data_IF_787484935948
#
_entry.id   IF_787484935948
#
_cell.length_a   1.000
_cell.length_b   1.000
_cell.length_c   1.000
_cell.angle_alpha   90.00
_cell.angle_beta   90.00
_cell.angle_gamma   90.00
#
_symmetry.space_group_name_H-M   'P 1'
#
loop_
_entity.id
_entity.type
_entity.pdbx_description
1 polymer ?
#
# COMPACT_ATOMS: atom_id res chain seq x y z
N UNK A 1 -6.41 3.61 27.29
CA UNK A 1 -4.81 2.64 27.58
C UNK A 1 -5.03 2.36 26.97
N UNK A 2 -3.54 1.51 26.78
CA UNK A 2 -3.00 1.38 25.31
C UNK A 2 -3.53 -0.27 25.04
N UNK A 3 -3.67 -0.71 24.03
CA UNK A 3 -3.79 -1.95 23.63
C UNK A 3 -3.11 -2.25 22.46
N UNK A 4 -1.27 -2.55 23.16
CA UNK A 4 -0.87 -3.18 21.86
C UNK A 4 0.26 -2.15 21.06
N UNK A 5 0.56 -2.59 20.04
CA UNK A 5 1.19 -1.83 18.94
C UNK A 5 0.93 -1.93 17.07
N UNK A 6 1.23 -1.44 16.51
CA UNK A 6 0.97 -1.50 14.90
C UNK A 6 2.36 -0.83 14.39
N UNK A 7 2.90 -2.22 13.54
CA UNK A 7 4.00 -2.65 13.05
C UNK A 7 5.40 -2.52 13.78
N UNK A 8 5.30 -1.46 14.70
CA UNK A 8 6.78 -1.45 15.53
C UNK A 8 6.28 -1.27 16.80
N UNK A 9 7.23 -1.88 17.83
CA UNK A 9 6.74 -1.48 19.21
C UNK A 9 6.53 -0.35 19.60
N UNK A 10 7.51 1.01 18.93
CA UNK A 10 7.40 1.84 19.73
C UNK A 10 5.93 2.55 19.10
N UNK A 11 5.21 2.23 18.21
CA UNK A 11 3.98 3.02 17.93
C UNK A 11 2.83 1.91 18.70
N UNK A 12 2.28 3.02 19.76
CA UNK A 12 1.15 2.31 20.17
C UNK A 12 -0.17 2.76 19.91
N UNK A 13 -0.96 1.40 20.09
CA UNK A 13 -2.15 1.32 19.81
C UNK A 13 -3.13 1.82 21.16
N UNK A 14 -3.99 2.64 21.04
CA UNK A 14 -5.02 2.54 21.77
C UNK A 14 -6.71 2.51 21.31
N UNK A 15 -7.17 1.54 21.71
CA UNK A 15 -8.87 1.31 21.53
C UNK A 15 -9.61 2.31 21.33
N UNK A 16 -10.13 2.89 20.50
CA UNK A 16 -11.49 4.15 20.53
C UNK A 16 -12.64 2.68 20.48
N UNK A 17 -13.86 3.87 21.20
CA UNK A 17 -15.21 3.63 21.96
C UNK A 17 -15.37 3.20 20.17
N UNK A 18 -16.94 2.45 20.03
CA UNK A 18 -17.79 2.63 18.87
C UNK A 18 -18.00 4.47 18.64
N UNK A 19 -17.72 4.56 17.67
CA UNK A 19 -18.05 5.94 16.86
C UNK A 19 -19.46 6.10 16.54
N UNK A 20 -20.11 7.43 16.61
CA UNK A 20 -21.47 7.14 15.78
C UNK A 20 -21.08 7.86 14.15
N UNK A 21 -21.72 7.97 13.66
CA UNK A 21 -21.31 8.71 12.18
C UNK A 21 -21.47 10.17 12.62
N UNK A 22 -20.81 11.23 12.16
CA UNK A 22 -20.57 12.69 12.10
C UNK A 22 -19.36 13.06 12.68
N UNK A 23 -19.31 14.47 12.95
CA UNK A 23 -18.04 15.09 13.67
C UNK A 23 -17.52 14.44 14.62
N UNK A 24 -16.57 14.03 15.00
CA UNK A 24 -15.61 13.61 15.45
C UNK A 24 -14.17 13.98 16.23
N UNK A 25 -14.23 14.42 17.06
CA UNK A 25 -13.14 15.19 17.90
C UNK A 25 -12.42 14.28 19.02
N UNK A 26 -11.10 13.85 18.52
CA UNK A 26 -10.30 13.09 19.28
C UNK A 26 -9.18 14.04 19.92
N UNK A 27 -9.03 14.17 21.49
CA UNK A 27 -7.97 15.34 21.78
C UNK A 27 -7.10 14.42 22.63
N UNK A 28 -5.69 13.73 22.34
CA UNK A 28 -4.81 13.19 22.86
C UNK A 28 -3.77 14.20 23.86
N UNK A 29 -4.08 14.31 25.05
CA UNK A 29 -2.83 14.61 25.93
C UNK A 29 -1.38 13.92 25.87
N UNK A 30 -0.52 14.58 25.53
CA UNK A 30 1.07 13.51 25.53
C UNK A 30 2.06 14.37 26.31
N UNK A 31 2.47 14.03 27.46
CA UNK A 31 3.47 14.52 27.91
C UNK A 31 4.45 15.11 26.95
N UNK A 32 5.18 16.29 27.24
CA UNK A 32 5.85 16.72 26.30
C UNK A 32 7.33 17.26 27.25
N UNK A 33 8.55 16.99 26.81
CA UNK A 33 9.99 17.34 27.74
C UNK A 33 10.85 17.48 26.33
N UNK A 34 11.94 18.29 26.82
CA UNK A 34 13.33 18.71 25.96
C UNK A 34 13.26 18.03 24.72
N UNK A 35 13.77 16.44 24.85
CA UNK A 35 14.06 15.42 24.24
C UNK A 35 12.88 14.84 23.45
N UNK A 36 11.57 14.82 24.00
CA UNK A 36 10.40 14.59 23.23
C UNK A 36 9.92 14.97 22.06
N UNK A 37 9.30 14.34 21.25
CA UNK A 37 8.37 14.57 19.85
C UNK A 37 7.49 14.03 19.95
N UNK A 38 6.87 14.83 19.37
CA UNK A 38 5.16 14.38 19.30
C UNK A 38 5.27 13.81 17.36
N UNK A 39 4.72 13.08 17.68
CA UNK A 39 4.55 11.94 16.38
C UNK A 39 3.35 12.09 16.00
N UNK A 40 3.15 11.48 14.66
CA UNK A 40 1.84 11.71 14.01
C UNK A 40 1.00 10.49 14.42
N UNK A 41 -0.31 11.25 14.57
CA UNK A 41 -1.27 10.13 14.88
C UNK A 41 -2.55 9.35 13.54
N UNK A 42 -2.52 8.17 13.65
CA UNK A 42 -3.17 7.41 12.48
C UNK A 42 -4.24 6.85 13.32
N UNK A 43 -5.62 6.93 12.62
CA UNK A 43 -7.26 6.29 12.41
C UNK A 43 -6.38 4.72 11.68
N UNK A 44 -6.78 3.29 12.70
CA UNK A 44 -7.06 2.31 12.27
C UNK A 44 -7.93 1.81 11.95
N UNK A 45 -8.49 1.08 11.53
CA UNK A 45 -10.09 0.13 11.33
C UNK A 45 -10.11 -0.31 10.02
N UNK A 46 -10.93 -0.82 9.95
CA UNK A 46 -12.20 -1.60 8.95
C UNK A 46 -12.68 -0.95 7.61
N UNK A 47 -12.09 0.05 7.33
CA UNK A 47 -12.94 1.23 6.15
C UNK A 47 -12.05 1.42 5.19
N UNK A 48 -12.54 1.98 3.98
CA UNK A 48 -11.83 2.18 2.77
C UNK A 48 -11.49 3.70 3.15
N UNK A 49 -10.62 4.44 2.44
CA UNK A 49 -10.40 5.57 2.23
C UNK A 49 -10.57 6.55 0.59
N UNK A 50 -10.93 7.62 0.70
CA UNK A 50 -10.79 8.58 -0.32
C UNK A 50 -10.27 9.73 0.38
N UNK A 51 -9.10 9.74 -1.10
CA UNK A 51 -8.08 11.19 -0.69
C UNK A 51 -8.28 11.87 -2.10
N UNK A 52 -8.81 13.33 -1.54
CA UNK A 52 -8.93 14.02 -2.76
C UNK A 52 -8.01 15.81 -2.54
N UNK A 53 -6.85 15.86 -2.64
CA UNK A 53 -5.97 16.95 -2.24
C UNK A 53 -5.65 16.62 -0.82
N UNK A 54 -6.29 17.45 -0.07
CA UNK A 54 -5.63 17.63 1.29
C UNK A 54 -6.77 17.06 1.93
N UNK A 55 -7.75 16.69 1.46
CA UNK A 55 -9.43 16.37 2.39
C UNK A 55 -8.83 14.58 1.95
N UNK A 56 -9.11 13.54 2.99
CA UNK A 56 -9.35 12.45 3.63
C UNK A 56 -10.85 12.07 3.98
N UNK A 57 -11.50 11.43 3.36
CA UNK A 57 -12.86 10.92 4.00
C UNK A 57 -13.09 9.34 4.06
N UNK A 58 -13.28 8.63 5.38
CA UNK A 58 -13.49 7.37 5.48
C UNK A 58 -14.69 7.09 4.36
N UNK A 59 -14.68 5.58 4.14
CA UNK A 59 -15.95 5.38 3.23
C UNK A 59 -15.88 3.74 3.55
N UNK A 60 -16.82 3.07 2.81
CA UNK A 60 -16.87 1.62 3.00
C UNK A 60 -15.87 1.30 2.20
N UNK A 61 -14.49 0.32 2.28
CA UNK A 61 -14.14 -0.56 1.99
C UNK A 61 -14.11 -1.18 0.70
N UNK A 62 -13.55 -1.22 -0.57
CA UNK A 62 -14.08 -2.11 -1.55
C UNK A 62 -13.73 -3.82 -1.25
N UNK A 63 -14.65 -4.55 -1.69
CA UNK A 63 -15.20 -5.63 -1.29
C UNK A 63 -14.39 -6.96 -1.96
N UNK A 64 -13.75 -6.13 -3.25
CA UNK A 64 -12.95 -6.83 -4.60
C UNK A 64 -11.97 -5.70 -5.05
N UNK A 65 -11.02 -6.33 -4.92
CA UNK A 65 -10.34 -5.32 -5.73
C UNK A 65 -9.86 -5.92 -7.46
N UNK A 66 -10.18 -4.73 -8.68
CA UNK A 66 -9.63 -5.14 -10.02
C UNK A 66 -8.10 -4.80 -9.81
N UNK A 67 -8.00 -5.00 -11.57
CA UNK A 67 -6.64 -4.79 -11.67
C UNK A 67 -6.27 -3.28 -11.68
N UNK A 68 -5.08 -2.44 -11.32
CA UNK A 68 -4.80 -0.98 -11.24
C UNK A 68 -4.61 -0.89 -9.95
N UNK A 69 -4.48 0.56 -9.71
CA UNK A 69 -3.90 0.80 -8.47
C UNK A 69 -4.95 0.70 -7.05
N UNK A 70 -4.39 0.20 -5.91
CA UNK A 70 -5.47 0.37 -5.21
C UNK A 70 -5.36 1.46 -4.25
N UNK A 71 -4.75 1.92 -4.56
CA UNK A 71 -5.15 3.89 -3.94
C UNK A 71 -6.35 4.15 -4.98
N UNK A 72 -6.53 4.32 -5.70
CA UNK A 72 -7.52 4.23 -6.68
C UNK A 72 -9.13 4.03 -6.26
N UNK A 73 -8.58 2.69 -5.36
CA UNK A 73 -9.86 1.64 -5.05
C UNK A 73 -10.58 1.51 -3.64
N UNK A 74 -10.16 2.75 -2.89
CA UNK A 74 -10.31 3.12 -1.42
C UNK A 74 -9.43 2.63 -0.61
N UNK A 75 -8.00 2.16 -1.27
CA UNK A 75 -6.79 1.57 -0.29
C UNK A 75 -5.44 2.20 -0.47
N UNK A 76 -5.67 3.82 -0.45
CA UNK A 76 -4.47 4.40 -0.31
C UNK A 76 -3.37 4.29 0.46
N UNK A 77 -3.67 4.28 1.82
CA UNK A 77 -2.77 3.90 2.87
C UNK A 77 -2.61 2.28 2.68
N UNK A 78 -3.02 1.38 2.30
CA UNK A 78 -2.84 -0.19 2.73
C UNK A 78 -1.24 -0.37 2.00
N UNK A 79 -0.62 -0.77 2.93
CA UNK A 79 0.54 -1.49 2.91
C UNK A 79 0.87 -2.81 2.84
N UNK A 80 -0.04 -3.64 2.64
CA UNK A 80 -0.30 -4.93 2.80
C UNK A 80 0.23 -5.79 1.41
N UNK A 81 0.01 -6.64 1.19
CA UNK A 81 0.28 -7.95 -0.41
C UNK A 81 -0.67 -8.03 -0.01
N UNK A 82 -0.93 -7.24 -1.97
CA UNK A 82 -2.45 -7.96 -2.62
C UNK A 82 -2.06 -8.82 -3.83
N UNK A 83 -2.95 -10.03 -3.65
CA UNK A 83 -2.80 -11.04 -4.54
C UNK A 83 -4.39 -11.15 -5.50
N UNK A 84 -3.22 -11.40 -6.58
CA UNK A 84 -4.54 -11.42 -7.83
C UNK A 84 -4.12 -12.89 -8.37
N UNK A 85 -6.22 -13.14 -8.66
CA UNK A 85 -6.25 -14.58 -9.67
C UNK A 85 -6.38 -14.38 -10.55
N UNK A 86 -6.16 -14.25 -11.95
CA UNK A 86 -6.40 -14.80 -13.15
C UNK A 86 -6.04 -15.77 -13.46
N UNK A 87 -6.20 -16.10 -14.84
CA UNK A 87 -5.74 -16.92 -15.90
C UNK A 87 -5.92 -16.81 -17.51
N UNK A 88 -5.80 -17.85 -18.03
CA UNK A 88 -5.76 -17.89 -19.26
C UNK A 88 -6.49 -19.44 -19.63
N UNK A 89 -6.55 -19.74 -21.05
CA UNK A 89 -6.63 -20.60 -21.96
C UNK A 89 -5.77 -21.21 -22.94
N UNK A 90 -5.03 -22.00 -22.78
CA UNK A 90 -3.82 -21.95 -23.88
C UNK A 90 -4.47 -22.99 -24.58
N UNK A 91 -4.40 -22.59 -26.24
CA UNK A 91 -5.19 -23.74 -27.57
C UNK A 91 -4.48 -24.47 -27.29
N UNK A 92 -3.37 -24.86 -27.61
CA UNK A 92 -2.04 -25.75 -28.13
C UNK A 92 -0.64 -25.57 -27.04
N UNK A 93 -0.04 -26.78 -26.58
CA UNK A 93 1.23 -26.73 -26.18
C UNK A 93 2.56 -25.85 -26.24
N UNK A 94 2.42 -25.06 -25.48
CA UNK A 94 3.21 -23.82 -25.71
C UNK A 94 3.67 -23.20 -24.74
N UNK A 95 5.72 -22.90 -25.05
CA UNK A 95 6.22 -22.33 -24.25
C UNK A 95 5.81 -21.07 -23.83
N UNK A 96 5.75 -20.21 -22.32
CA UNK A 96 5.19 -19.31 -22.27
C UNK A 96 5.89 -18.40 -21.34
N UNK A 97 6.04 -16.66 -21.33
CA UNK A 97 6.49 -15.95 -20.35
C UNK A 97 5.58 -15.07 -19.75
N UNK A 98 5.31 -14.86 -18.54
CA UNK A 98 4.56 -13.92 -17.83
C UNK A 98 5.28 -12.65 -18.08
N UNK A 99 4.72 -11.44 -18.39
CA UNK A 99 4.69 -9.86 -18.25
C UNK A 99 4.43 -9.25 -17.40
N UNK A 100 4.42 -8.41 -15.86
CA UNK A 100 4.10 -7.46 -15.55
C UNK A 100 4.42 -6.40 -16.03
N UNK A 101 3.53 -5.50 -16.92
CA UNK A 101 3.96 -4.37 -17.34
C UNK A 101 4.32 -3.35 -16.46
N UNK A 102 3.95 -3.15 -14.92
CA UNK A 102 3.83 -2.57 -14.47
C UNK A 102 3.30 -2.74 -12.67
N UNK A 103 3.74 -2.43 -11.73
CA UNK A 103 3.39 -2.64 -10.44
C UNK A 103 4.04 -1.73 -9.60
N UNK A 104 2.58 -1.52 -8.55
CA UNK A 104 3.41 -0.91 -7.21
C UNK A 104 3.22 -1.47 -5.96
N UNK A 105 4.93 -1.81 -5.64
CA UNK A 105 5.35 -2.79 -4.71
C UNK A 105 6.59 -2.79 -4.76
N UNK A 106 7.07 -3.75 -3.82
CA UNK A 106 8.66 -4.01 -3.81
C UNK A 106 9.41 -4.96 -4.65
N UNK A 107 8.15 -6.05 -4.24
CA UNK A 107 8.27 -6.88 -5.79
C UNK A 107 7.17 -8.01 -5.33
N UNK A 108 6.72 -8.73 -6.61
CA UNK A 108 5.78 -9.65 -7.14
C UNK A 108 6.17 -10.89 -7.17
N UNK A 109 5.18 -11.94 -6.79
CA UNK A 109 5.60 -13.50 -6.40
C UNK A 109 4.70 -14.27 -7.18
N UNK A 110 4.91 -15.05 -8.26
CA UNK A 110 4.27 -15.66 -9.08
C UNK A 110 4.09 -17.17 -8.96
N UNK A 111 2.69 -17.69 -8.89
CA UNK A 111 2.40 -18.94 -9.26
C UNK A 111 2.11 -19.20 -10.25
N UNK A 112 1.94 -20.64 -10.97
CA UNK A 112 1.25 -20.87 -12.18
C UNK A 112 0.55 -22.16 -11.97
N UNK A 113 -0.82 -22.55 -12.37
CA UNK A 113 -1.38 -23.81 -11.60
C UNK A 113 -0.96 -24.60 -9.69
N UNK A 114 -1.01 -23.43 -9.05
CA UNK A 114 -0.31 -23.91 -7.88
C UNK A 114 1.19 -24.13 -7.40
N UNK A 115 1.75 -23.54 -8.53
CA UNK A 115 3.76 -24.08 -8.53
C UNK A 115 4.19 -22.81 -8.41
N UNK A 116 4.99 -22.68 -7.54
CA UNK A 116 5.77 -21.51 -7.25
C UNK A 116 6.77 -21.42 -8.23
N UNK A 117 6.47 -20.03 -8.96
CA UNK A 117 7.54 -19.66 -10.00
C UNK A 117 8.92 -19.08 -9.84
N UNK A 118 8.42 -18.39 -8.27
CA UNK A 118 9.43 -17.25 -7.78
C UNK A 118 8.82 -15.68 -7.84
N UNK A 119 10.02 -14.87 -7.70
CA UNK A 119 9.41 -13.26 -7.66
C UNK A 119 10.33 -12.53 -9.37
N UNK A 120 9.59 -11.70 -9.36
CA UNK A 120 9.81 -10.60 -10.09
C UNK A 120 10.10 -9.30 -9.53
N UNK A 121 11.11 -8.99 -9.61
CA UNK A 121 11.44 -7.43 -9.07
C UNK A 121 12.57 -6.17 -9.29
N UNK A 122 12.92 -7.03 -10.80
CA UNK A 122 14.12 -6.09 -11.48
C UNK A 122 12.93 -6.69 -12.77
N UNK A 123 13.19 -5.04 -13.65
CA UNK A 123 12.93 -4.76 -15.10
C UNK A 123 13.79 -6.24 -16.22
N UNK A 124 13.24 -6.76 -16.95
CA UNK A 124 11.82 -6.39 -17.81
C UNK A 124 10.72 -6.70 -16.69
N UNK A 125 10.50 -7.37 -16.01
CA UNK A 125 9.85 -7.80 -15.10
C UNK A 125 9.10 -9.20 -15.74
N UNK A 126 9.70 -9.92 -15.94
CA UNK A 126 9.50 -11.06 -17.06
C UNK A 126 9.51 -12.35 -15.66
N UNK A 127 8.96 -13.42 -16.09
CA UNK A 127 8.98 -14.63 -15.38
C UNK A 127 8.65 -15.70 -16.35
N UNK A 128 9.38 -16.85 -16.55
CA UNK A 128 9.05 -17.99 -17.46
C UNK A 128 8.23 -18.75 -16.97
N UNK A 129 6.71 -19.19 -17.48
CA UNK A 129 6.12 -20.64 -17.13
C UNK A 129 6.59 -21.55 -17.82
N UNK A 130 7.31 -21.75 -18.21
CA UNK A 130 7.84 -22.98 -19.50
C UNK A 130 6.84 -23.19 -20.00
N UNK A 131 6.53 -24.79 -20.22
CA UNK A 131 6.02 -25.46 -21.04
C UNK A 131 4.64 -25.23 -20.66
N UNK A 132 3.62 -24.58 -21.16
CA UNK A 132 1.50 -24.55 -21.05
C UNK A 132 1.38 -26.03 -21.71
N UNK A 133 0.51 -26.77 -20.80
CA UNK A 133 -0.29 -27.48 -21.81
C UNK A 133 -1.50 -27.08 -22.49
N UNK A 134 -2.40 -27.66 -23.38
CA UNK A 134 -3.38 -27.45 -23.80
C UNK A 134 -4.42 -27.25 -22.72
N UNK A 135 -5.67 -26.10 -22.38
CA UNK A 135 -6.27 -26.01 -21.29
C UNK A 135 -6.14 -24.86 -20.32
N UNK A 136 -7.06 -24.77 -19.14
CA UNK A 136 -7.28 -23.77 -18.22
C UNK A 136 -5.77 -23.67 -17.40
N UNK A 137 -5.18 -22.19 -17.49
CA UNK A 137 -3.92 -22.32 -16.60
C UNK A 137 -4.26 -20.72 -15.40
N UNK A 138 -4.12 -21.19 -13.96
CA UNK A 138 -4.32 -20.67 -13.28
C UNK A 138 -3.57 -19.52 -12.77
N UNK A 139 -3.25 -18.33 -12.86
CA UNK A 139 -2.03 -17.23 -12.45
C UNK A 139 -2.56 -16.70 -11.20
N UNK A 140 -1.62 -16.77 -10.30
CA UNK A 140 -1.50 -15.77 -8.55
C UNK A 140 -0.02 -15.08 -8.73
N UNK A 141 -0.57 -13.51 -9.18
CA UNK A 141 0.51 -12.45 -9.13
C UNK A 141 0.07 -12.11 -6.94
N UNK A 142 1.25 -11.92 -6.42
CA UNK A 142 1.08 -11.43 -4.97
C UNK A 142 2.18 -10.46 -4.70
N UNK A 143 1.67 -8.92 -5.41
CA UNK A 143 2.67 -7.72 -5.02
C UNK A 143 2.83 -8.00 -3.63
N UNK A 144 3.91 -7.55 -3.28
CA UNK A 144 3.97 -7.41 -2.09
C UNK A 144 4.42 -5.84 -1.68
N UNK A 145 3.69 -5.47 -0.79
CA UNK A 145 3.51 -3.94 -0.45
C UNK A 145 4.77 -2.80 0.23
N UNK A 146 4.46 -1.84 0.13
CA UNK A 146 5.66 -0.74 0.76
C UNK A 146 4.43 -0.16 1.55
N UNK A 147 5.83 0.24 2.77
CA UNK A 147 5.08 1.33 3.59
C UNK A 147 5.24 2.80 3.55
N UNK A 148 5.38 2.96 1.99
CA UNK A 148 5.96 4.56 1.36
C UNK A 148 4.35 5.71 1.74
N UNK A 149 3.04 4.97 1.27
CA UNK A 149 1.85 5.53 1.15
C UNK A 149 1.46 5.54 3.15
N UNK A 150 2.30 5.15 4.14
CA UNK A 150 1.82 5.10 5.12
C UNK A 150 2.66 5.71 6.43
N UNK A 151 4.08 5.44 6.00
CA UNK A 151 5.20 6.18 6.89
C UNK A 151 6.08 7.34 5.74
N UNK A 152 6.13 6.64 4.54
CA UNK A 152 7.10 7.77 3.75
C UNK A 152 6.21 9.06 3.46
N UNK A 153 7.24 10.24 3.08
CA UNK A 153 6.94 11.50 2.81
C UNK A 153 5.74 11.82 1.82
N UNK A 154 4.35 11.39 2.18
CA UNK A 154 3.60 11.77 1.36
C UNK A 154 2.86 13.18 1.33
N UNK A 155 3.36 14.25 1.92
CA UNK A 155 3.47 15.44 2.09
C UNK A 155 4.44 16.13 1.25
N UNK A 156 5.34 15.32 0.55
CA UNK A 156 6.57 16.02 -0.26
C UNK A 156 5.97 16.89 -1.60
N UNK A 157 6.51 18.17 -1.45
CA UNK A 157 5.85 18.45 -2.82
C UNK A 157 7.45 18.49 -4.42
N UNK A 158 8.32 17.47 -3.53
CA UNK A 158 9.73 17.60 -4.79
C UNK A 158 9.31 16.00 -4.96
N UNK A 159 9.37 15.30 -6.66
CA UNK A 159 9.02 14.64 -7.29
C UNK A 159 10.18 13.56 -7.39
N UNK A 160 11.64 14.10 -7.61
CA UNK A 160 12.85 13.42 -7.52
C UNK A 160 13.21 13.79 -6.27
N UNK A 161 12.86 13.28 -5.21
CA UNK A 161 13.78 13.28 -4.52
C UNK A 161 14.86 12.42 -4.09
N UNK A 162 15.96 12.66 -4.18
CA UNK A 162 16.68 11.13 -3.96
C UNK A 162 17.83 10.92 -2.54
N UNK A 163 17.44 11.66 -1.81
CA UNK A 163 17.52 11.04 -0.81
C UNK A 163 16.17 11.74 0.70
N UNK A 164 15.42 10.88 1.26
CA UNK A 164 14.79 11.03 2.26
C UNK A 164 15.30 10.39 3.63
N UNK A 165 15.12 11.37 4.90
CA UNK A 165 15.58 10.35 6.01
C UNK A 165 14.50 10.90 7.19
N UNK A 166 14.46 10.20 8.60
CA UNK A 166 13.42 10.27 9.53
C UNK A 166 12.55 11.90 9.17
N UNK A 167 13.65 12.09 9.17
CA UNK A 167 13.12 14.04 9.47
C UNK A 167 12.35 14.70 8.05
N UNK A 168 12.27 13.76 6.87
CA UNK A 168 12.02 14.68 5.71
C UNK A 168 10.79 14.98 5.52
N UNK A 169 9.72 14.54 5.81
CA UNK A 169 8.22 14.68 6.26
C UNK A 169 7.74 15.56 7.33
N UNK A 170 8.43 15.86 8.30
CA UNK A 170 8.08 16.43 9.07
C UNK A 170 8.27 17.96 9.13
N UNK A 171 8.81 18.19 7.79
CA UNK A 171 9.64 19.86 7.61
C UNK A 171 7.75 20.30 7.13
N UNK A 172 6.87 20.69 8.03
CA UNK A 172 5.96 21.94 8.10
C UNK A 172 6.18 23.29 7.46
N UNK A 173 5.19 23.91 6.57
CA UNK A 173 5.94 25.48 5.96
C UNK A 173 7.54 25.38 5.36
N UNK A 174 8.07 24.25 4.95
CA UNK A 174 8.83 24.18 4.41
C UNK A 174 8.68 24.47 3.00
N UNK A 175 9.55 25.29 2.13
CA UNK A 175 9.11 24.94 0.35
C UNK A 175 9.00 23.75 -0.41
N UNK A 176 9.48 22.34 0.50
CA UNK A 176 8.69 21.11 -0.15
C UNK A 176 7.52 20.27 0.65
N UNK A 177 7.04 21.00 1.27
CA UNK A 177 5.70 20.32 1.56
C UNK A 177 4.79 20.93 1.14
N UNK A 178 3.65 19.78 0.96
CA UNK A 178 2.39 20.27 0.04
C UNK A 178 1.57 20.22 1.01
N UNK A 179 -0.03 20.60 1.26
CA UNK A 179 -1.35 19.81 2.08
C UNK A 179 -1.51 19.14 1.46
N UNK A 180 -0.98 18.68 0.34
CA UNK A 180 -1.61 17.41 -0.81
C UNK A 180 -1.23 16.15 -0.41
N UNK A 181 -1.91 15.28 -0.52
CA UNK A 181 -1.23 14.12 -0.56
C UNK A 181 -0.72 13.59 -2.01
N UNK A 182 1.00 13.09 -2.00
CA UNK A 182 1.28 12.44 -2.86
C UNK A 182 1.90 10.91 -2.73
N UNK A 183 0.82 10.61 -3.75
CA UNK A 183 0.55 8.81 -2.63
C UNK A 183 1.04 8.42 -4.16
N UNK A 184 1.95 7.12 -4.12
CA UNK A 184 2.44 6.34 -4.77
C UNK A 184 1.69 5.33 -5.26
N UNK A 185 1.31 4.55 -6.58
CA UNK A 185 0.34 3.95 -7.00
C UNK A 185 1.16 2.40 -6.12
N UNK A 186 -0.18 1.39 -5.89
CA UNK A 186 0.00 0.04 -5.38
C UNK A 186 -1.02 -0.62 -5.64
N UNK A 187 -0.40 -1.94 -5.92
CA UNK A 187 -0.78 -3.35 -7.12
C UNK A 187 -0.24 -3.34 -8.45
N UNK A 188 -1.32 -3.64 -9.26
CA UNK A 188 -0.86 -3.87 -10.32
C UNK A 188 -1.67 -3.41 -11.43
#
# INVERSE_FOLDING_TARGET
>A
EIDGWYVDKCIKKVKLPTLNPGKIEIEIEIPFFLRGRTEWCYVLGDFGVNVTGKFVTAVNKAKKLAFGSAVNQTLPFYTGNITYHTGYTETKKAHRTLQISNFGGALARVKADGKDLGVVAISPYCIDLGEMEKGWHDIEITVFGTRFNNFGPVHNNVKNYAYWGPNSWRTYDSPMWTDQYNLRPTGI
#
